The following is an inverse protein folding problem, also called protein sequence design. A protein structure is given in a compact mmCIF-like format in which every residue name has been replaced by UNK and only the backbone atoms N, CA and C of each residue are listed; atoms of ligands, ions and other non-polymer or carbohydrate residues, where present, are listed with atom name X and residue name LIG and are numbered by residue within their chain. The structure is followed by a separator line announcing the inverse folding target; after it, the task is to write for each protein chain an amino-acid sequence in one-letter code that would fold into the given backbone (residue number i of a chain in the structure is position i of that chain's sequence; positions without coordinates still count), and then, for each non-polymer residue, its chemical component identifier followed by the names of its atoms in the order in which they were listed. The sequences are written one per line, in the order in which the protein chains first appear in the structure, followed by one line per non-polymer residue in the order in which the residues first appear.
data_IF_434799477206
#
_entry.id   IF_434799477206
#
_cell.length_a   1.000
_cell.length_b   1.000
_cell.length_c   1.000
_cell.angle_alpha   90.00
_cell.angle_beta   90.00
_cell.angle_gamma   90.00
#
_symmetry.space_group_name_H-M   'P 1'
#
loop_
_entity.id
_entity.type
_entity.pdbx_description
1 polymer ?
#
# COMPACT_ATOMS: atom_id res chain seq x y z
N UNK A 1 13.13 13.65 -7.68
CA UNK A 1 12.06 14.08 -8.94
C UNK A 1 11.26 12.73 -9.13
N UNK A 2 9.52 13.39 -9.32
CA UNK A 2 8.67 12.54 -9.47
C UNK A 2 7.85 11.78 -8.16
N UNK A 3 7.96 11.89 -7.14
CA UNK A 3 6.53 12.01 -6.52
C UNK A 3 5.65 11.50 -7.48
N UNK A 4 5.16 10.30 -7.54
CA UNK A 4 3.81 10.01 -8.37
C UNK A 4 2.58 10.00 -7.43
N UNK A 5 2.22 11.71 -8.00
CA UNK A 5 1.12 12.08 -7.13
C UNK A 5 -0.28 11.18 -7.98
N UNK A 6 -1.05 10.04 -7.39
CA UNK A 6 -2.29 9.13 -7.22
C UNK A 6 -2.95 10.50 -6.94
N UNK A 7 -2.98 11.87 -7.34
CA UNK A 7 -4.32 12.80 -7.40
C UNK A 7 -5.62 12.40 -8.16
N UNK A 8 -5.49 11.05 -8.75
CA UNK A 8 -6.81 10.93 -9.84
C UNK A 8 -7.63 10.28 -9.46
N UNK A 9 -7.56 9.54 -8.10
CA UNK A 9 -8.93 8.70 -7.52
C UNK A 9 -9.15 8.97 -6.12
N UNK A 10 -8.80 9.82 -5.42
CA UNK A 10 -9.44 10.49 -4.24
C UNK A 10 -11.11 10.90 -4.30
N UNK A 11 -11.70 10.58 -5.87
CA UNK A 11 -13.20 11.37 -5.85
C UNK A 11 -13.99 9.52 -5.02
N UNK A 12 -14.16 9.28 -3.71
CA UNK A 12 -15.10 8.78 -3.32
C UNK A 12 -14.63 8.28 -2.15
N UNK A 13 -13.24 8.30 -1.77
CA UNK A 13 -13.01 7.64 -0.05
C UNK A 13 -13.66 8.16 0.73
N UNK A 14 -14.64 7.81 1.09
CA UNK A 14 -15.60 8.42 2.29
C UNK A 14 -14.62 8.75 3.67
N UNK A 15 -13.51 8.13 4.07
CA UNK A 15 -12.91 8.97 5.54
C UNK A 15 -12.40 7.90 6.13
N UNK A 16 -13.64 6.83 5.66
CA UNK A 16 -13.59 5.76 6.59
C UNK A 16 -12.29 4.75 7.08
N UNK A 17 -11.62 4.50 8.07
CA UNK A 17 -10.58 4.19 8.17
C UNK A 17 -10.79 2.28 8.25
N UNK A 18 -12.41 1.75 8.37
CA UNK A 18 -12.69 0.16 7.92
C UNK A 18 -12.76 -0.08 7.19
N UNK A 19 -13.28 0.85 5.82
CA UNK A 19 -13.18 0.54 4.52
C UNK A 19 -11.68 1.06 3.76
N UNK A 20 -11.14 1.61 4.18
CA UNK A 20 -9.29 1.74 3.55
C UNK A 20 -8.81 0.30 2.83
N UNK A 21 -8.64 -0.71 3.82
CA UNK A 21 -8.02 -1.67 2.95
C UNK A 21 -8.94 -2.42 1.91
N UNK A 22 -10.41 -1.90 1.71
CA UNK A 22 -11.16 -2.00 0.58
C UNK A 22 -11.62 -1.53 -0.75
N UNK A 23 -11.04 0.06 -0.41
CA UNK A 23 -10.94 0.95 -1.16
C UNK A 23 -9.50 0.75 -1.98
N UNK A 24 -8.34 0.64 -1.13
CA UNK A 24 -6.96 0.29 -1.88
C UNK A 24 -6.98 -1.10 -2.45
N UNK A 25 -7.24 -1.99 -1.95
CA UNK A 25 -7.42 -3.23 -2.54
C UNK A 25 -8.09 -2.85 -3.90
N UNK A 26 -9.45 -2.36 -4.58
CA UNK A 26 -10.03 -2.09 -5.32
C UNK A 26 -9.18 -0.99 -6.68
N UNK A 27 -8.85 0.18 -5.78
CA UNK A 27 -7.57 0.96 -6.41
C UNK A 27 -6.54 0.37 -7.44
N UNK A 28 -5.77 -0.82 -6.48
CA UNK A 28 -4.70 -1.51 -6.84
C UNK A 28 -5.20 -2.48 -7.98
N UNK A 29 -6.20 -3.49 -8.00
CA UNK A 29 -7.07 -3.55 -8.97
C UNK A 29 -6.84 -3.39 -10.01
N UNK A 30 -7.64 -1.99 -10.47
CA UNK A 30 -7.89 -1.32 -11.27
C UNK A 30 -6.25 -0.42 -11.35
N UNK A 31 -5.39 -0.98 -10.85
CA UNK A 31 -3.92 -0.08 -11.80
C UNK A 31 -3.11 -1.41 -11.85
N UNK A 32 -3.54 -2.44 -12.11
CA UNK A 32 -2.70 -3.72 -12.31
C UNK A 32 -2.01 -4.18 -11.02
N UNK A 33 -1.83 -3.25 -9.92
CA UNK A 33 -1.24 -4.00 -8.76
C UNK A 33 -2.05 -4.86 -7.70
N UNK A 34 -1.06 -5.69 -7.14
CA UNK A 34 -1.84 -6.89 -6.41
C UNK A 34 -2.07 -6.27 -4.56
N UNK A 35 -3.14 -6.28 -3.98
CA UNK A 35 -3.04 -5.51 -2.37
C UNK A 35 -3.21 -7.62 -1.89
N UNK A 36 -1.87 -7.15 -0.96
CA UNK A 36 -1.26 -7.65 0.34
C UNK A 36 -1.71 -8.04 1.42
N UNK A 37 -1.69 -7.11 2.16
CA UNK A 37 -2.63 -6.79 3.22
C UNK A 37 -2.29 -5.47 3.74
N UNK A 38 -2.95 -5.21 5.10
CA UNK A 38 -3.21 -3.90 5.52
C UNK A 38 -2.77 -4.09 7.55
N UNK A 39 -1.68 -3.16 7.29
CA UNK A 39 -1.62 -3.38 9.15
C UNK A 39 -2.14 -1.85 9.63
N UNK A 40 -2.49 -1.64 11.26
CA UNK A 40 -2.37 -0.59 11.74
C UNK A 40 -0.86 -0.29 11.69
N UNK A 41 -0.64 0.97 11.60
CA UNK A 41 0.75 1.60 11.32
C UNK A 41 1.80 2.14 12.67
N UNK A 42 0.55 1.31 13.84
CA UNK A 42 1.22 1.99 15.52
C UNK A 42 2.40 1.51 15.25
N UNK A 43 3.15 2.69 15.62
CA UNK A 43 4.81 3.14 15.68
C UNK A 43 5.49 2.36 14.47
N UNK A 44 4.68 1.95 13.33
CA UNK A 44 5.46 1.89 11.89
C UNK A 44 6.35 2.69 11.65
N UNK A 45 5.28 3.99 11.08
CA UNK A 45 5.59 5.33 10.57
C UNK A 45 4.70 5.70 11.11
N UNK A 46 5.67 6.91 11.37
CA UNK A 46 5.05 8.51 12.17
C UNK A 46 3.98 9.03 10.94
N UNK A 47 2.49 9.92 11.77
CA UNK A 47 1.77 10.72 10.73
C UNK A 47 1.09 9.56 9.87
N UNK A 48 1.01 7.84 10.51
CA UNK A 48 0.08 6.80 9.49
C UNK A 48 -0.71 6.71 10.32
N UNK A 49 -2.24 6.37 10.21
CA UNK A 49 -2.96 5.60 10.67
C UNK A 49 -3.38 4.00 10.50
N UNK A 50 -3.02 3.61 9.21
CA UNK A 50 -2.90 2.15 8.67
C UNK A 50 -1.77 2.56 7.26
N UNK A 51 -1.41 1.04 7.20
CA UNK A 51 -0.07 1.19 5.86
C UNK A 51 -1.13 -0.18 5.36
N UNK A 52 -1.11 -0.16 4.23
CA UNK A 52 -1.58 -0.75 3.11
C UNK A 52 -0.94 -1.09 2.07
N UNK A 53 -0.12 -2.30 2.04
CA UNK A 53 1.24 -3.35 0.78
C UNK A 53 0.41 -3.45 0.18
N UNK A 54 1.15 -3.10 -1.18
CA UNK A 54 0.35 -3.43 -2.67
C UNK A 54 1.93 -4.00 -3.55
N UNK A 55 1.78 -4.80 -4.42
CA UNK A 55 2.65 -5.31 -5.29
C UNK A 55 2.24 -4.94 -6.44
N UNK A 56 3.15 -3.80 -7.02
CA UNK A 56 2.85 -3.91 -8.70
C UNK A 56 3.86 -4.10 -9.65
N UNK A 57 3.83 -4.90 -10.66
CA UNK A 57 4.09 -5.46 -11.46
C UNK A 57 3.93 -6.73 -11.38
N UNK A 58 3.76 -7.04 -13.09
CA UNK A 58 2.97 -8.70 -13.77
C UNK A 58 4.40 -9.75 -13.27
N UNK A 59 4.05 -10.82 -13.32
CA UNK A 59 4.46 -11.85 -12.91
C UNK A 59 6.00 -11.71 -13.65
N UNK A 60 6.18 -11.48 -14.69
CA UNK A 60 7.74 -11.52 -15.25
C UNK A 60 8.59 -10.06 -15.40
N UNK A 61 8.38 -8.89 -14.74
CA UNK A 61 8.76 -7.63 -14.59
C UNK A 61 9.21 -7.39 -13.13
N UNK A 62 10.21 -6.62 -13.24
CA UNK A 62 10.35 -6.02 -11.24
C UNK A 62 9.63 -5.68 -10.37
N UNK A 63 9.13 -6.67 -9.87
CA UNK A 63 8.03 -6.69 -8.82
C UNK A 63 8.30 -5.88 -7.69
N UNK A 64 7.80 -3.91 -7.28
CA UNK A 64 8.09 -3.50 -6.85
C UNK A 64 6.89 -3.10 -5.83
N UNK A 65 7.04 -3.20 -4.44
CA UNK A 65 6.56 -3.35 -3.21
C UNK A 65 6.05 -1.67 -3.31
N UNK A 66 5.02 -1.62 -2.66
CA UNK A 66 4.10 0.34 -2.41
C UNK A 66 3.81 0.01 -1.38
N UNK A 67 3.18 1.04 -0.79
CA UNK A 67 2.97 1.12 0.20
C UNK A 67 1.65 2.57 0.31
N UNK A 68 0.79 2.00 0.62
CA UNK A 68 -0.32 2.73 0.79
C UNK A 68 -0.67 3.63 2.45
N UNK A 69 -0.32 4.65 2.74
CA UNK A 69 -0.40 4.98 4.18
C UNK A 69 -1.51 6.19 3.84
N UNK A 70 -2.29 5.79 5.18
CA UNK A 70 -3.52 6.82 5.56
C UNK A 70 -3.09 7.51 6.24
N UNK A 71 -3.28 8.65 6.02
CA UNK A 71 -3.28 10.30 7.25
C UNK A 71 -3.70 9.88 8.30
N UNK A 72 -3.58 10.62 9.49
CA UNK A 72 -3.91 10.08 11.03
C UNK A 72 -5.60 10.94 10.89
N UNK A 73 -5.84 11.83 9.65
CA UNK A 73 -7.36 12.12 9.75
C UNK A 73 -8.15 11.30 8.84
N UNK A 74 -7.83 10.19 8.63
CA UNK A 74 -8.22 9.08 8.03
C UNK A 74 -8.89 9.83 6.91
N UNK A 75 -8.41 11.02 6.44
CA UNK A 75 -8.71 11.88 5.01
C UNK A 75 -8.21 11.53 3.58
N UNK A 76 -6.89 11.07 3.88
CA UNK A 76 -6.02 11.50 2.63
C UNK A 76 -5.08 9.92 2.42
N UNK A 77 -4.85 9.39 1.50
CA UNK A 77 -4.09 7.86 1.20
C UNK A 77 -3.10 8.79 0.37
N UNK A 78 -1.69 8.33 0.87
CA UNK A 78 -0.82 8.70 0.43
C UNK A 78 -0.07 7.18 0.17
N UNK A 79 0.71 7.13 -1.08
CA UNK A 79 1.01 6.16 -1.67
C UNK A 79 2.71 6.78 -1.72
N UNK A 80 3.62 5.59 -1.05
CA UNK A 80 5.46 5.47 -0.99
C UNK A 80 5.80 4.37 -1.29
N UNK A 81 7.36 4.71 -1.50
CA UNK A 81 7.98 3.73 -1.63
C UNK A 81 8.46 3.30 -0.73
N UNK A 82 8.94 2.33 -0.36
CA UNK A 82 9.30 1.52 0.95
C UNK A 82 10.85 2.26 1.12
N UNK A 83 10.80 3.07 2.07
CA UNK A 83 12.41 3.68 2.82
C UNK A 83 12.77 3.16 3.97
N UNK A 84 14.16 3.71 3.91
CA UNK A 84 15.24 2.66 4.92
C UNK A 84 14.19 2.32 6.38
N UNK A 85 13.19 2.79 7.19
CA UNK A 85 12.38 3.05 7.79
C UNK A 85 11.04 1.62 8.21
N UNK A 86 11.04 1.31 6.43
CA UNK A 86 9.62 0.61 6.12
C UNK A 86 10.44 -0.69 5.13
N UNK A 87 11.62 -0.63 5.49
CA UNK A 87 12.31 -2.19 4.82
C UNK A 87 12.63 -3.11 5.33
N UNK A 88 12.01 -3.59 6.49
CA UNK A 88 11.72 -4.34 7.40
C UNK A 88 10.63 -5.53 6.74
N UNK A 89 9.21 -4.22 6.80
CA UNK A 89 8.32 -4.39 6.07
C UNK A 89 7.66 -4.88 4.46
N UNK A 90 8.85 -4.52 3.61
CA UNK A 90 9.50 -4.46 2.63
C UNK A 90 9.80 -6.03 1.98
N UNK A 91 10.60 -6.70 3.17
CA UNK A 91 11.33 -8.20 3.31
C UNK A 91 10.10 -8.75 3.67
N UNK A 92 9.09 -8.70 4.73
CA UNK A 92 7.56 -9.16 5.17
C UNK A 92 7.01 -9.33 3.40
N UNK A 93 6.94 -8.23 3.73
CA UNK A 93 6.06 -8.69 2.04
C UNK A 93 6.63 -9.55 0.71
N UNK A 94 7.76 -9.41 0.69
CA UNK A 94 8.37 -9.96 -0.47
C UNK A 94 8.47 -11.51 -0.14
N UNK A 95 8.65 -11.63 1.27
CA UNK A 95 8.67 -13.29 1.86
C UNK A 95 7.01 -13.40 2.10
N UNK A 96 6.22 -12.44 2.05
CA UNK A 96 4.70 -13.70 2.33
C UNK A 96 4.18 -13.68 0.56
N UNK A 97 4.67 -12.50 -0.44
CA UNK A 97 4.44 -13.17 -2.15
C UNK A 97 5.23 -14.71 -2.01
N UNK A 98 6.11 -15.26 -1.74
CA UNK A 98 6.72 -15.90 -2.28
C UNK A 98 6.56 -16.94 -1.80
N UNK A 99 5.53 -16.95 -0.43
CA UNK A 99 4.49 -18.29 -0.11
C UNK A 99 3.42 -18.30 -1.02
N UNK A 100 2.75 -17.18 -1.17
CA UNK A 100 1.43 -16.92 -2.02
C UNK A 100 1.68 -17.89 -3.23
N UNK A 101 2.53 -17.71 -4.13
CA UNK A 101 3.19 -17.96 -4.88
C UNK A 101 3.83 -19.97 -5.35
N UNK A 102 3.81 -20.23 -4.28
CA UNK A 102 4.32 -21.80 -3.62
C UNK A 102 2.85 -22.83 -3.83
N UNK A 103 1.74 -21.84 -3.45
CA UNK A 103 0.36 -22.51 -3.09
C UNK A 103 -0.45 -22.39 -4.38
#
# INVERSE_FOLDING_TARGET
MGLLELELSLDGFSGNKDDFPGFVRTVADNAGGEFLFALPASELVEDCLSIAVLRHGEQDSETSILFACLDEQGTTIRLEHPGDGTRDLERFAESFVGVLERM
#
